data_IF_837186715538
#
_entry.id   IF_837186715538
#
_cell.length_a   1.000
_cell.length_b   1.000
_cell.length_c   1.000
_cell.angle_alpha   90.00
_cell.angle_beta   90.00
_cell.angle_gamma   90.00
#
_symmetry.space_group_name_H-M   'P 1'
#
loop_
_entity.id
_entity.type
_entity.pdbx_description
1 polymer ?
#
# COMPACT_ATOMS: atom_id res chain seq x y z
N UNK A 1 -19.19 1.30 4.60
CA UNK A 1 -18.63 1.51 3.45
C UNK A 1 -19.60 -0.13 2.82
N UNK A 2 -19.85 0.04 1.58
CA UNK A 2 -20.74 -1.28 0.97
C UNK A 2 -19.24 -2.26 0.33
N UNK A 3 -19.41 -3.69 0.58
CA UNK A 3 -18.39 -4.40 -0.19
C UNK A 3 -18.09 -3.71 -1.67
N UNK A 4 -18.75 -3.30 -2.46
CA UNK A 4 -18.23 -2.76 -3.44
C UNK A 4 -17.45 -1.51 -3.99
N UNK A 5 -17.52 -1.03 -2.72
CA UNK A 5 -16.65 0.13 -2.56
C UNK A 5 -15.57 -0.28 -1.66
N UNK A 6 -15.50 -1.01 -0.72
CA UNK A 6 -14.38 -1.59 -0.34
C UNK A 6 -13.13 -2.72 -1.45
N UNK A 7 -13.94 -2.90 -2.35
CA UNK A 7 -13.18 -3.71 -3.63
C UNK A 7 -12.34 -2.75 -4.34
N UNK A 8 -13.22 -1.81 -4.35
CA UNK A 8 -12.89 -0.64 -5.81
C UNK A 8 -11.61 -0.12 -4.74
N UNK A 9 -11.42 0.17 -3.33
CA UNK A 9 -10.62 1.14 -2.49
C UNK A 9 -9.06 0.11 -3.20
N UNK A 10 -9.25 -1.12 -2.64
CA UNK A 10 -8.39 -2.65 -2.41
C UNK A 10 -7.82 -1.89 -3.98
N UNK A 11 -8.69 -2.32 -5.11
CA UNK A 11 -7.87 -2.32 -6.67
C UNK A 11 -6.90 -1.15 -6.38
N UNK A 12 -7.44 -0.05 -6.46
CA UNK A 12 -7.14 1.27 -6.10
C UNK A 12 -5.68 1.54 -5.29
N UNK A 13 -5.28 0.82 -4.40
CA UNK A 13 -4.26 0.68 -4.07
C UNK A 13 -3.11 0.17 -4.52
N UNK A 14 -3.32 -1.32 -5.06
CA UNK A 14 -2.67 -2.26 -5.53
C UNK A 14 -2.55 -0.83 -6.85
N UNK A 15 -2.75 -0.87 -7.69
CA UNK A 15 -3.08 0.36 -9.12
C UNK A 15 -1.59 1.34 -8.25
N UNK A 16 -1.83 1.90 -7.23
CA UNK A 16 -1.04 3.01 -7.25
C UNK A 16 0.07 2.83 -6.43
N UNK A 17 0.23 2.15 -5.46
CA UNK A 17 0.77 1.34 -4.78
C UNK A 17 2.03 0.66 -5.58
N UNK A 18 1.91 -0.05 -6.43
CA UNK A 18 2.71 -0.77 -7.61
C UNK A 18 3.26 -1.73 -6.33
N UNK A 19 3.33 -1.82 -5.10
CA UNK A 19 4.17 -2.72 -4.61
C UNK A 19 3.81 -4.17 -4.68
N UNK A 20 4.61 -4.89 -4.97
CA UNK A 20 4.37 -6.48 -5.50
C UNK A 20 3.67 -7.08 -4.91
N UNK A 21 3.28 -7.10 -3.40
CA UNK A 21 2.51 -8.25 -2.86
C UNK A 21 1.35 -7.41 -2.94
N UNK A 22 0.67 -6.16 -3.11
CA UNK A 22 -0.32 -5.51 -3.27
C UNK A 22 -1.18 -5.32 -1.96
N UNK A 23 -2.45 -6.08 -2.31
CA UNK A 23 -3.35 -6.03 -1.09
C UNK A 23 -3.21 -7.04 -0.10
N UNK A 24 -2.09 -7.90 0.10
CA UNK A 24 -1.62 -8.79 1.12
C UNK A 24 -0.87 -7.80 2.03
N UNK A 25 -0.70 -6.47 1.72
CA UNK A 25 0.09 -5.38 2.60
C UNK A 25 -1.32 -5.11 3.43
N UNK A 26 -2.48 -5.26 3.63
CA UNK A 26 -3.49 -5.19 3.92
C UNK A 26 -4.11 -6.32 4.80
N UNK A 27 -4.15 -7.32 4.11
CA UNK A 27 -5.17 -8.41 4.44
C UNK A 27 -4.51 -9.55 5.23
N UNK A 28 -3.03 -9.55 4.38
CA UNK A 28 -1.87 -10.82 5.16
C UNK A 28 -0.45 -10.14 5.33
N UNK A 29 -0.03 -9.38 6.56
CA UNK A 29 0.81 -8.76 6.85
C UNK A 29 1.96 -9.91 6.78
N UNK A 30 3.20 -9.85 7.02
CA UNK A 30 3.92 -10.48 7.63
C UNK A 30 4.29 -10.74 8.67
N UNK A 31 4.35 -11.90 9.54
CA UNK A 31 4.30 -11.96 11.18
C UNK A 31 5.36 -10.18 11.86
N UNK A 32 4.91 -9.56 12.48
CA UNK A 32 5.75 -8.90 12.84
C UNK A 32 5.97 -7.01 12.60
N UNK A 33 5.41 -7.04 10.85
CA UNK A 33 5.08 -5.58 10.40
C UNK A 33 3.84 -5.06 11.05
N UNK A 34 4.41 -3.91 10.36
CA UNK A 34 3.28 -2.47 11.03
C UNK A 34 2.52 -2.84 10.35
N UNK A 35 1.38 -3.14 10.05
CA UNK A 35 0.02 -3.37 9.39
C UNK A 35 -0.88 -2.33 9.75
N UNK A 36 -0.24 -0.69 10.54
CA UNK A 36 -1.06 0.44 10.25
C UNK A 36 -0.61 0.95 8.79
N UNK A 37 -2.24 1.80 9.16
CA UNK A 37 -1.66 2.83 7.51
C UNK A 37 -0.90 3.32 7.42
N UNK A 38 0.18 4.07 8.72
CA UNK A 38 1.13 4.96 8.96
C UNK A 38 2.33 3.57 8.57
N UNK A 39 2.39 2.38 8.95
CA UNK A 39 3.44 1.50 8.61
C UNK A 39 3.15 1.13 6.81
N UNK A 40 2.51 0.77 6.11
CA UNK A 40 1.92 0.49 5.07
C UNK A 40 2.14 1.77 4.51
N UNK A 41 2.03 2.89 4.53
CA UNK A 41 2.20 4.34 4.01
C UNK A 41 4.07 4.58 3.68
N UNK A 42 4.30 4.46 5.18
CA UNK A 42 6.08 4.38 4.77
C UNK A 42 6.28 3.33 4.25
N UNK A 43 6.04 1.96 4.09
CA UNK A 43 6.35 0.53 3.48
C UNK A 43 6.84 0.49 2.17
N UNK A 44 5.62 1.33 0.94
CA UNK A 44 5.14 1.61 -0.12
C UNK A 44 6.05 3.16 0.02
N UNK A 45 6.62 3.39 0.73
CA UNK A 45 7.43 5.15 0.36
C UNK A 45 8.55 4.71 0.41
N UNK A 46 9.00 3.75 0.77
CA UNK A 46 10.88 3.20 1.04
C UNK A 46 10.95 2.41 -0.15
N UNK A 47 10.04 1.61 -0.35
CA UNK A 47 10.36 0.28 -1.67
C UNK A 47 10.42 1.53 -3.19
N UNK A 48 9.33 2.17 -3.22
CA UNK A 48 9.24 3.21 -4.19
C UNK A 48 10.35 4.20 -4.50
N UNK A 49 10.98 4.33 -3.62
CA UNK A 49 12.28 4.93 -3.47
C UNK A 49 13.24 4.56 -3.92
N UNK A 50 13.65 3.46 -3.45
CA UNK A 50 14.55 1.90 -3.79
C UNK A 50 14.22 1.83 -5.05
N UNK A 51 13.28 1.91 -5.83
CA UNK A 51 13.14 1.70 -7.11
C UNK A 51 13.25 2.30 -8.12
N UNK A 52 13.72 3.98 -7.79
CA UNK A 52 13.78 5.03 -8.61
C UNK A 52 12.29 5.15 -9.01
N UNK A 53 11.51 4.93 -7.93
CA UNK A 53 9.66 5.59 -8.76
C UNK A 53 9.83 6.50 -8.00
N UNK A 54 8.64 7.61 -8.78
CA UNK A 54 8.40 8.58 -7.74
C UNK A 54 7.31 8.67 -6.53
N UNK A 55 7.74 9.29 -5.75
CA UNK A 55 7.11 8.78 -4.07
C UNK A 55 5.67 9.44 -3.87
N UNK A 56 5.09 10.10 -2.92
CA UNK A 56 3.74 10.54 -2.99
C UNK A 56 4.11 12.20 -2.98
N UNK A 57 3.42 12.81 -3.09
CA UNK A 57 3.31 14.32 -3.10
C UNK A 57 3.90 14.90 -1.75
N UNK A 58 4.81 16.42 -2.13
CA UNK A 58 5.01 16.71 -1.12
C UNK A 58 3.37 18.03 -0.98
N UNK A 59 3.92 18.01 0.68
CA UNK A 59 2.90 18.99 1.04
C UNK A 59 3.65 20.48 0.69
#
# INVERSE_FOLDING_TARGET
MTPQKANALVFHFEKVSEYPAGSDLIFYPENGADDSSEGITRLVKEWRAANGLPGFKSV
#
